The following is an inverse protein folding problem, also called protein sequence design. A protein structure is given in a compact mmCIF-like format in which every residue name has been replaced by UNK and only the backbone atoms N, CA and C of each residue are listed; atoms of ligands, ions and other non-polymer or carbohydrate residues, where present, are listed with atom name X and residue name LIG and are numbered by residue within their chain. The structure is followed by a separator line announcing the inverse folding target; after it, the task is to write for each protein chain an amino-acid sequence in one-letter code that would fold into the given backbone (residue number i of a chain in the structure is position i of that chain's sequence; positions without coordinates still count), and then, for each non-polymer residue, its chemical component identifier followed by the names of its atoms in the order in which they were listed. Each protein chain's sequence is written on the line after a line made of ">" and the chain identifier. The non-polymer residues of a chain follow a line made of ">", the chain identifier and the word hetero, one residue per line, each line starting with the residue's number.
data_IF_377648411298
#
_entry.id   IF_377648411298
#
_cell.length_a   1.000
_cell.length_b   1.000
_cell.length_c   1.000
_cell.angle_alpha   90.00
_cell.angle_beta   90.00
_cell.angle_gamma   90.00
#
_symmetry.space_group_name_H-M   'P 1'
#
loop_
_entity.id
_entity.type
_entity.pdbx_description
1 polymer ?
#
# COMPACT_ATOMS: atom_id res chain seq x y z
N UNK A 1 10.67 26.80 3.08
CA UNK A 1 10.05 25.83 2.30
C UNK A 1 8.59 25.75 2.76
N UNK A 2 8.04 26.86 1.85
CA UNK A 2 6.77 26.91 2.66
C UNK A 2 5.38 26.07 2.38
N UNK A 3 5.20 24.90 3.21
CA UNK A 3 4.36 24.00 3.17
C UNK A 3 3.11 24.78 2.44
N UNK A 4 2.21 24.74 1.35
CA UNK A 4 0.94 25.48 1.40
C UNK A 4 -0.25 25.30 2.14
N UNK A 5 -0.66 26.41 2.38
CA UNK A 5 -2.03 26.48 3.13
C UNK A 5 -2.88 25.59 2.43
N UNK A 6 -3.78 24.72 3.39
CA UNK A 6 -4.67 23.62 3.02
C UNK A 6 -6.10 24.55 2.36
N UNK A 7 -5.98 25.36 1.88
CA UNK A 7 -7.33 25.71 0.72
C UNK A 7 -8.09 24.27 0.68
N UNK A 8 -9.11 24.37 1.05
CA UNK A 8 -9.89 23.31 0.73
C UNK A 8 -10.81 24.02 -0.88
N UNK A 9 -10.00 23.11 -2.03
CA UNK A 9 -10.64 23.65 -2.94
C UNK A 9 -12.13 22.95 -3.26
N UNK A 10 -12.58 24.25 -3.71
CA UNK A 10 -13.97 24.43 -3.67
C UNK A 10 -14.23 24.15 -5.25
N UNK A 11 -13.42 23.57 -6.26
CA UNK A 11 -13.41 22.82 -7.61
C UNK A 11 -14.39 21.96 -7.67
N UNK A 12 -15.55 22.33 -8.07
CA UNK A 12 -16.63 21.19 -8.56
C UNK A 12 -16.04 20.47 -9.71
N UNK A 13 -15.34 19.31 -9.05
CA UNK A 13 -14.99 18.14 -9.58
C UNK A 13 -15.95 17.70 -10.53
N UNK A 14 -16.56 18.10 -11.51
CA UNK A 14 -17.17 16.98 -12.42
C UNK A 14 -16.25 15.68 -12.74
N UNK A 15 -16.67 14.31 -12.27
CA UNK A 15 -16.56 13.52 -12.35
C UNK A 15 -15.56 13.26 -13.85
N UNK A 16 -14.55 13.41 -14.08
CA UNK A 16 -14.14 12.73 -15.46
C UNK A 16 -14.28 11.45 -15.32
N UNK A 17 -14.19 11.37 -16.77
CA UNK A 17 -14.50 9.55 -16.97
C UNK A 17 -13.37 8.79 -16.48
N UNK A 18 -12.75 7.83 -15.77
CA UNK A 18 -12.08 7.35 -15.40
C UNK A 18 -10.81 6.88 -16.32
N UNK A 19 -10.23 7.80 -16.55
CA UNK A 19 -8.96 7.33 -17.39
C UNK A 19 -7.92 6.12 -17.02
N UNK A 20 -8.30 5.34 -17.76
CA UNK A 20 -7.93 3.92 -17.43
C UNK A 20 -6.19 4.24 -17.73
N UNK A 21 -5.42 5.33 -16.71
CA UNK A 21 -4.02 5.40 -17.24
C UNK A 21 -3.00 4.48 -17.52
N UNK A 22 -3.11 3.14 -17.82
CA UNK A 22 -2.51 2.55 -18.07
C UNK A 22 -2.99 1.23 -18.94
N UNK A 23 -2.76 0.87 -20.12
CA UNK A 23 -3.18 -1.11 -20.09
C UNK A 23 -2.14 -1.97 -19.34
N UNK A 24 -2.75 -2.42 -18.22
CA UNK A 24 -1.98 -3.30 -17.26
C UNK A 24 -0.69 -4.58 -18.06
N UNK A 25 0.48 -4.43 -18.04
CA UNK A 25 1.53 -4.86 -18.50
C UNK A 25 1.44 -6.62 -18.22
N UNK A 26 0.61 -6.83 -16.84
CA UNK A 26 0.09 -8.34 -16.35
C UNK A 26 -1.25 -8.10 -16.66
N UNK A 27 -1.79 -8.91 -17.53
CA UNK A 27 -2.85 -9.81 -18.03
C UNK A 27 -4.41 -9.38 -16.67
N UNK A 28 -4.82 -8.79 -16.99
CA UNK A 28 -5.97 -8.26 -15.89
C UNK A 28 -6.43 -10.14 -15.30
N UNK A 29 -6.56 -10.56 -16.22
CA UNK A 29 -6.68 -12.12 -15.92
C UNK A 29 -5.63 -13.04 -14.97
N UNK A 30 -4.05 -12.68 -15.05
CA UNK A 30 -3.20 -13.20 -13.89
C UNK A 30 -3.78 -12.85 -12.96
N UNK A 31 -4.20 -11.74 -12.91
CA UNK A 31 -4.17 -10.99 -11.46
C UNK A 31 -5.58 -11.78 -10.83
N UNK A 32 -6.26 -11.97 -11.35
CA UNK A 32 -8.05 -12.27 -10.68
C UNK A 32 -7.87 -13.41 -10.64
N UNK A 33 -7.09 -14.53 -11.72
CA UNK A 33 -6.74 -16.23 -10.89
C UNK A 33 -6.31 -15.71 -9.58
N UNK A 34 -5.34 -14.90 -9.29
CA UNK A 34 -4.22 -14.67 -8.39
C UNK A 34 -4.90 -14.32 -7.25
N UNK A 35 -5.79 -13.39 -7.23
CA UNK A 35 -6.52 -13.02 -5.97
C UNK A 35 -7.54 -14.67 -5.87
N UNK A 36 -8.62 -14.74 -6.67
CA UNK A 36 -9.52 -16.16 -6.48
C UNK A 36 -8.56 -17.08 -5.88
N UNK A 37 -7.43 -17.23 -6.05
CA UNK A 37 -6.25 -18.01 -5.57
C UNK A 37 -6.10 -17.97 -3.77
N UNK A 38 -5.88 -17.03 -4.02
CA UNK A 38 -5.59 -16.41 -2.56
C UNK A 38 -6.42 -16.50 -1.43
N UNK A 39 -7.41 -16.01 -1.51
CA UNK A 39 -8.71 -15.56 -0.76
C UNK A 39 -9.10 -17.27 0.03
N UNK A 40 -9.22 -18.22 -1.15
CA UNK A 40 -9.44 -19.69 -0.99
C UNK A 40 -8.10 -20.05 -0.46
N UNK A 41 -6.92 -20.17 -0.59
CA UNK A 41 -5.28 -20.86 -0.54
C UNK A 41 -5.83 -20.07 1.21
N UNK A 42 -5.36 -18.83 1.77
CA UNK A 42 -6.39 -18.45 3.07
C UNK A 42 -7.24 -19.10 4.00
N UNK A 43 -8.43 -19.02 3.63
CA UNK A 43 -9.33 -20.10 4.15
C UNK A 43 -8.90 -21.52 4.24
N UNK A 44 -8.21 -22.01 3.05
CA UNK A 44 -7.61 -23.34 3.17
C UNK A 44 -6.94 -23.28 4.25
N UNK A 45 -5.64 -22.22 4.74
CA UNK A 45 -5.06 -22.75 5.84
C UNK A 45 -5.98 -22.28 7.56
N UNK A 46 -6.70 -21.53 7.90
CA UNK A 46 -7.56 -21.32 8.28
C UNK A 46 -8.26 -23.00 8.42
N UNK A 47 -9.36 -23.21 7.75
CA UNK A 47 -9.62 -24.72 8.29
C UNK A 47 -8.78 -25.50 9.15
N UNK A 48 -7.41 -25.71 8.14
CA UNK A 48 -6.64 -26.70 8.38
C UNK A 48 -6.24 -26.75 10.67
N UNK A 49 -6.11 -25.09 10.22
CA UNK A 49 -5.78 -24.73 11.99
C UNK A 49 -7.25 -24.66 12.97
N UNK A 50 -8.31 -24.90 12.52
CA UNK A 50 -9.45 -24.50 13.16
C UNK A 50 -9.54 -26.28 13.72
N UNK A 51 -8.98 -27.14 12.90
CA UNK A 51 -8.95 -28.52 13.37
C UNK A 51 -8.52 -28.93 15.00
N UNK A 52 -7.23 -27.72 15.23
CA UNK A 52 -6.56 -27.85 16.32
C UNK A 52 -6.56 -26.59 17.03
N UNK A 53 -7.71 -26.14 17.77
CA UNK A 53 -7.80 -24.78 18.33
C UNK A 53 -6.39 -24.70 19.48
N UNK A 54 -5.75 -23.87 19.75
CA UNK A 54 -4.85 -23.75 20.53
C UNK A 54 -5.00 -21.80 21.67
N UNK A 55 -4.44 -21.43 22.55
CA UNK A 55 -4.96 -20.51 22.89
C UNK A 55 -4.00 -19.53 22.70
N UNK A 56 -2.72 -19.74 22.22
CA UNK A 56 -1.63 -18.99 21.29
C UNK A 56 -2.27 -18.60 20.14
N UNK A 57 -3.82 -18.56 19.57
CA UNK A 57 -3.67 -18.19 18.27
C UNK A 57 -3.87 -16.76 18.23
N UNK A 58 -4.55 -16.36 19.43
CA UNK A 58 -5.34 -15.12 19.58
C UNK A 58 -3.61 -13.91 19.66
N UNK A 59 -2.89 -13.96 20.46
CA UNK A 59 -1.89 -13.82 20.69
C UNK A 59 -0.95 -13.69 19.03
N UNK A 60 -1.16 -14.54 18.86
CA UNK A 60 -0.37 -14.75 17.61
C UNK A 60 -0.95 -14.24 16.36
N UNK A 61 -2.06 -13.99 16.36
CA UNK A 61 -3.00 -13.19 15.60
C UNK A 61 -3.06 -11.81 15.65
N UNK A 62 -2.55 -10.96 17.04
CA UNK A 62 -2.46 -9.50 16.68
C UNK A 62 -0.81 -9.45 17.02
N UNK A 63 -0.24 -10.14 16.99
CA UNK A 63 1.33 -10.07 16.83
C UNK A 63 1.76 -10.23 14.83
N UNK A 64 0.70 -11.32 14.29
CA UNK A 64 1.00 -11.30 12.98
C UNK A 64 0.11 -9.75 12.17
N UNK A 65 -0.87 -9.23 12.67
CA UNK A 65 -1.23 -7.92 12.67
C UNK A 65 -0.28 -6.63 12.63
N UNK A 66 0.29 -7.12 14.19
CA UNK A 66 1.79 -5.89 14.35
C UNK A 66 2.97 -5.57 13.36
N UNK A 67 3.04 -7.02 12.70
CA UNK A 67 4.15 -7.42 11.71
C UNK A 67 3.47 -6.72 10.27
N UNK A 68 2.04 -7.27 10.11
CA UNK A 68 1.94 -6.66 9.02
C UNK A 68 1.78 -5.00 9.00
N UNK A 69 1.45 -4.55 9.62
CA UNK A 69 1.31 -2.97 9.88
C UNK A 69 2.57 -2.76 9.45
N UNK A 70 3.63 -2.96 10.36
CA UNK A 70 5.21 -2.69 10.30
C UNK A 70 5.88 -2.72 8.87
N UNK A 71 5.95 -4.10 8.56
CA UNK A 71 5.96 -4.25 6.85
C UNK A 71 5.76 -3.19 5.71
N UNK A 72 3.88 -3.21 6.09
CA UNK A 72 3.44 -1.71 6.10
C UNK A 72 4.17 -0.56 5.81
N UNK A 73 4.62 -0.08 6.92
CA UNK A 73 5.27 1.20 7.12
C UNK A 73 6.83 1.21 7.02
N UNK A 74 7.47 -0.01 6.66
CA UNK A 74 8.67 -0.06 6.66
C UNK A 74 9.00 -0.15 5.25
N UNK A 75 8.10 -0.38 4.14
CA UNK A 75 7.78 -0.52 2.76
C UNK A 75 7.51 0.88 2.05
N UNK A 76 6.64 1.62 2.72
CA UNK A 76 6.05 3.02 2.95
C UNK A 76 7.54 4.08 3.15
N UNK A 77 7.83 4.26 3.74
CA UNK A 77 8.96 4.79 4.30
C UNK A 77 10.49 4.61 2.84
N UNK A 78 10.47 3.54 2.81
CA UNK A 78 11.67 2.77 1.65
C UNK A 78 11.36 3.80 0.78
N UNK A 79 9.51 3.36 0.02
CA UNK A 79 9.39 4.03 -1.33
C UNK A 79 9.34 5.36 -1.31
N UNK A 80 9.24 5.86 0.10
CA UNK A 80 9.12 7.24 -0.18
C UNK A 80 10.10 8.14 -0.10
N UNK A 81 11.37 7.45 -0.10
CA UNK A 81 12.76 7.70 0.64
C UNK A 81 14.08 7.14 -0.73
N UNK A 82 13.66 6.21 -1.64
CA UNK A 82 13.84 5.56 -2.46
C UNK A 82 14.55 6.92 -3.15
N UNK A 83 15.52 7.16 -4.13
CA UNK A 83 16.02 8.06 -5.02
C UNK A 83 15.20 7.80 -6.61
N UNK A 84 14.48 8.21 -6.74
CA UNK A 84 14.74 7.86 -8.56
C UNK A 84 15.98 8.20 -9.04
N UNK A 85 15.83 7.98 -10.35
CA UNK A 85 17.05 7.68 -11.35
C UNK A 85 17.44 8.83 -12.10
N UNK A 86 17.78 9.94 -11.78
CA UNK A 86 17.89 11.42 -12.27
C UNK A 86 17.95 11.25 -13.94
N UNK A 87 17.77 12.49 -14.46
CA UNK A 87 17.77 12.91 -15.53
C UNK A 87 16.92 11.83 -16.71
N UNK A 88 16.11 11.08 -16.25
CA UNK A 88 15.04 10.18 -17.19
C UNK A 88 13.64 11.05 -17.27
N UNK A 89 13.72 12.17 -16.84
CA UNK A 89 12.80 13.07 -16.96
C UNK A 89 11.40 13.19 -16.08
N UNK A 90 11.37 12.20 -14.87
CA UNK A 90 10.39 11.50 -13.85
C UNK A 90 10.03 12.70 -12.76
N UNK A 91 11.18 13.87 -13.00
CA UNK A 91 10.82 15.20 -12.52
C UNK A 91 9.84 15.74 -13.21
N UNK A 92 9.69 16.05 -14.52
CA UNK A 92 8.90 16.73 -15.48
C UNK A 92 7.46 16.58 -15.15
N UNK A 93 7.54 14.85 -15.06
CA UNK A 93 6.18 14.34 -14.87
C UNK A 93 5.41 14.40 -13.30
N UNK A 94 6.17 14.56 -12.70
CA UNK A 94 5.83 15.20 -11.02
C UNK A 94 5.82 16.03 -10.98
N UNK A 95 6.45 17.18 -11.37
CA UNK A 95 5.72 18.77 -11.88
C UNK A 95 5.21 19.14 -12.25
N UNK A 96 4.40 18.21 -12.84
CA UNK A 96 3.82 18.42 -14.48
C UNK A 96 2.74 19.62 -14.35
N UNK A 97 2.10 20.76 -14.64
CA UNK A 97 1.50 21.94 -14.11
C UNK A 97 0.09 22.01 -15.31
N UNK A 98 0.27 21.54 -16.31
CA UNK A 98 -0.60 21.32 -17.23
C UNK A 98 -1.60 19.92 -17.23
N UNK A 99 -2.76 20.11 -17.77
CA UNK A 99 -3.86 18.90 -17.50
C UNK A 99 -3.32 17.60 -17.51
N UNK A 100 -3.42 16.86 -16.62
CA UNK A 100 -2.95 15.27 -16.65
C UNK A 100 -3.67 14.63 -17.16
N UNK A 101 -5.06 15.03 -18.03
CA UNK A 101 -6.11 14.11 -18.59
C UNK A 101 -5.54 14.60 -20.13
N UNK A 102 -4.32 15.40 -20.94
CA UNK A 102 -4.04 15.98 -22.01
C UNK A 102 -3.67 14.99 -22.45
N UNK A 103 -3.50 15.25 -24.37
CA UNK A 103 -2.67 14.46 -25.23
C UNK A 103 -0.99 14.54 -24.72
N UNK A 104 -0.45 15.78 -24.03
CA UNK A 104 0.74 16.27 -24.12
C UNK A 104 1.40 15.22 -22.57
N UNK A 105 0.48 15.38 -21.84
CA UNK A 105 0.74 14.70 -20.49
C UNK A 105 0.53 13.57 -21.15
N UNK A 106 0.16 12.43 -21.69
CA UNK A 106 0.16 11.06 -22.00
C UNK A 106 1.11 10.48 -22.82
N UNK A 107 1.86 11.57 -24.04
CA UNK A 107 3.24 11.59 -24.86
C UNK A 107 4.00 11.56 -23.52
N UNK A 108 4.30 12.51 -22.75
CA UNK A 108 5.82 12.83 -22.07
C UNK A 108 5.59 11.47 -20.72
N UNK A 109 4.24 10.97 -20.47
CA UNK A 109 4.27 10.18 -19.66
C UNK A 109 4.74 8.59 -20.45
N UNK A 110 4.25 8.45 -21.87
CA UNK A 110 4.66 7.32 -22.34
C UNK A 110 6.26 7.32 -22.90
N UNK A 111 6.74 8.44 -23.15
CA UNK A 111 7.95 8.58 -23.73
C UNK A 111 8.85 8.19 -22.28
N UNK A 112 8.48 8.81 -21.08
CA UNK A 112 9.72 8.46 -19.75
C UNK A 112 9.47 7.51 -19.38
N UNK A 113 7.98 6.51 -19.39
CA UNK A 113 8.08 5.55 -18.71
C UNK A 113 8.81 4.18 -19.62
N UNK A 114 8.83 4.76 -20.88
CA UNK A 114 9.37 3.38 -21.43
C UNK A 114 10.80 3.37 -21.67
N UNK A 115 11.66 4.47 -20.86
CA UNK A 115 12.80 4.58 -20.18
C UNK A 115 13.00 3.39 -18.82
N UNK A 116 12.30 3.41 -18.19
CA UNK A 116 12.49 3.42 -16.79
C UNK A 116 11.77 1.66 -16.28
N UNK A 117 12.42 0.79 -15.92
CA UNK A 117 12.07 -0.39 -15.35
C UNK A 117 10.94 -0.78 -14.41
N UNK A 118 10.58 -1.79 -13.72
CA UNK A 118 9.32 -2.26 -13.12
C UNK A 118 9.42 -1.71 -11.91
N UNK A 119 10.90 -1.74 -11.28
CA UNK A 119 10.69 -0.86 -9.83
C UNK A 119 10.88 0.44 -9.80
N UNK A 120 11.51 1.48 -10.89
CA UNK A 120 11.76 2.67 -10.77
C UNK A 120 9.89 2.81 -10.83
N UNK A 121 9.15 2.54 -11.72
CA UNK A 121 7.72 2.88 -12.22
C UNK A 121 6.88 2.21 -10.66
N UNK A 122 7.16 1.74 -9.53
CA UNK A 122 6.52 1.64 -8.73
C UNK A 122 6.69 2.59 -7.61
N UNK A 123 8.14 2.60 -7.48
CA UNK A 123 8.71 3.67 -6.87
C UNK A 123 8.27 5.41 -7.43
N UNK A 124 8.10 5.45 -8.74
CA UNK A 124 7.24 6.77 -8.71
C UNK A 124 5.72 6.78 -8.71
N UNK A 125 5.01 5.89 -9.21
CA UNK A 125 3.59 5.62 -8.92
C UNK A 125 3.75 5.77 -7.87
N UNK A 126 4.30 5.67 -6.77
CA UNK A 126 4.00 5.62 -5.24
C UNK A 126 4.33 6.68 -4.82
N UNK A 127 5.79 7.63 -4.60
CA UNK A 127 5.54 8.91 -4.80
C UNK A 127 4.74 9.78 -5.50
N UNK A 128 4.43 10.10 -6.74
CA UNK A 128 3.13 10.78 -6.86
C UNK A 128 2.19 10.78 -6.06
N UNK A 129 1.26 9.81 -5.05
CA UNK A 129 0.33 9.67 -4.42
C UNK A 129 0.69 11.25 -3.09
N UNK A 130 1.87 11.63 -3.05
CA UNK A 130 1.76 12.38 -2.32
C UNK A 130 1.21 14.12 -2.47
N UNK A 131 1.30 14.67 -4.04
CA UNK A 131 0.91 15.78 -4.12
C UNK A 131 -0.24 15.51 -5.15
N UNK A 132 -0.82 14.41 -4.65
CA UNK A 132 -1.82 13.77 -5.74
C UNK A 132 -2.23 12.39 -4.80
N UNK A 133 -3.10 12.76 -3.73
CA UNK A 133 -3.63 11.27 -2.77
C UNK A 133 -4.59 10.82 -3.62
N UNK A 134 -5.60 11.68 -4.13
CA UNK A 134 -7.00 11.21 -4.61
C UNK A 134 -6.39 10.20 -6.10
N UNK A 135 -5.32 10.38 -6.64
CA UNK A 135 -4.86 9.14 -7.86
C UNK A 135 -4.68 8.07 -7.49
N UNK A 136 -3.99 7.60 -5.65
CA UNK A 136 -4.15 6.64 -5.39
C UNK A 136 -5.76 5.81 -4.66
N UNK A 137 -6.43 7.06 -4.27
CA UNK A 137 -7.67 6.19 -4.12
C UNK A 137 -8.48 5.74 -4.62
N UNK A 138 -8.94 6.78 -6.04
CA UNK A 138 -9.79 5.65 -7.16
C UNK A 138 -9.19 4.64 -7.90
N UNK A 139 -7.51 4.25 -7.28
CA UNK A 139 -7.62 2.89 -8.03
C UNK A 139 -8.17 1.76 -7.50
N UNK A 140 -8.66 0.97 -8.67
CA UNK A 140 -9.39 -0.51 -8.26
C UNK A 140 -8.88 -1.39 -7.36
N UNK A 141 -9.36 -2.30 -6.41
CA UNK A 141 -9.18 -3.28 -5.34
C UNK A 141 -8.13 -4.01 -6.33
N UNK A 142 -8.39 -4.60 -7.24
CA UNK A 142 -7.65 -4.92 -8.20
C UNK A 142 -6.00 -5.15 -8.52
N UNK A 143 -6.07 -3.77 -8.70
CA UNK A 143 -5.22 -2.53 -9.03
C UNK A 143 -4.02 -2.60 -8.02
N UNK A 144 -4.89 -2.17 -6.93
CA UNK A 144 -3.74 -1.76 -5.39
C UNK A 144 -3.72 -3.49 -4.72
N UNK A 145 -3.86 -4.25 -4.87
CA UNK A 145 -3.68 -5.87 -4.60
C UNK A 145 -2.97 -6.77 -4.97
N UNK A 146 -2.88 -6.40 -6.32
CA UNK A 146 -2.09 -6.96 -7.51
C UNK A 146 -0.32 -7.35 -7.08
N UNK A 147 0.51 -6.60 -6.41
CA UNK A 147 1.62 -6.86 -6.33
C UNK A 147 1.57 -7.56 -5.39
N UNK A 148 1.43 -7.12 -4.17
CA UNK A 148 1.87 -7.93 -2.89
C UNK A 148 1.07 -9.25 -2.62
N UNK A 149 -0.12 -9.50 -3.73
CA UNK A 149 -0.96 -10.83 -3.82
C UNK A 149 -0.13 -11.52 -4.33
N UNK A 150 0.30 -10.88 -5.69
CA UNK A 150 0.83 -12.17 -7.05
C UNK A 150 2.03 -12.59 -6.43
N UNK A 151 2.62 -11.53 -5.89
CA UNK A 151 4.38 -12.08 -5.72
C UNK A 151 5.28 -12.61 -4.36
N UNK A 152 4.10 -11.94 -3.46
CA UNK A 152 4.24 -12.32 -2.07
C UNK A 152 3.34 -13.11 -1.40
N UNK A 153 2.21 -12.33 -1.41
CA UNK A 153 0.69 -13.16 -0.40
C UNK A 153 0.83 -14.63 -0.46
N UNK A 154 0.04 -14.94 -2.12
CA UNK A 154 -0.03 -16.31 -2.85
C UNK A 154 0.92 -17.21 -2.83
N UNK A 155 2.18 -16.96 -2.75
CA UNK A 155 3.36 -17.82 -2.66
C UNK A 155 3.63 -18.46 -1.46
N UNK A 156 3.50 -17.48 -0.56
CA UNK A 156 3.54 -17.88 1.04
C UNK A 156 2.62 -18.45 1.72
N UNK A 157 1.26 -18.01 1.02
CA UNK A 157 -0.18 -18.82 1.64
C UNK A 157 0.01 -20.01 0.84
N UNK A 158 0.47 -20.23 0.02
CA UNK A 158 0.72 -21.80 -0.72
C UNK A 158 1.44 -22.52 -0.04
N UNK A 159 2.73 -22.12 0.13
CA UNK A 159 3.93 -22.76 1.29
C UNK A 159 3.11 -22.61 2.76
N UNK A 160 2.00 -22.29 3.29
CA UNK A 160 1.73 -22.40 4.71
C UNK A 160 0.60 -23.38 3.96
N UNK A 161 -0.31 -23.62 3.57
CA UNK A 161 -0.86 -25.03 3.17
C UNK A 161 -0.21 -26.30 3.03
N UNK A 162 1.26 -26.21 2.38
CA UNK A 162 1.59 -27.80 2.35
C UNK A 162 2.24 -27.67 3.54
N UNK A 163 2.58 -26.56 3.96
CA UNK A 163 3.36 -26.95 5.81
C UNK A 163 2.49 -27.45 6.46
N UNK A 164 1.01 -26.96 6.55
CA UNK A 164 -0.36 -27.50 7.51
C UNK A 164 -0.08 -28.15 7.18
N UNK A 165 -0.29 -29.09 5.83
CA UNK A 165 -1.24 -30.70 5.02
C UNK A 165 0.40 -31.46 6.02
N UNK A 166 1.30 -30.90 5.95
CA UNK A 166 2.67 -31.52 6.66
C UNK A 166 2.82 -32.05 8.32
N UNK A 167 1.53 -31.08 8.18
CA UNK A 167 1.63 -31.71 10.30
C UNK A 167 2.94 -30.78 10.97
N UNK A 168 2.97 -29.78 9.99
CA UNK A 168 5.02 -29.41 10.88
C UNK A 168 4.46 -28.17 11.18
N UNK A 169 3.31 -27.22 11.21
CA UNK A 169 3.08 -25.78 11.75
C UNK A 169 1.77 -26.40 13.13
N UNK A 170 2.35 -25.93 14.04
CA UNK A 170 1.28 -25.48 15.34
C UNK A 170 0.21 -24.44 15.01
N UNK A 171 -0.62 -24.45 15.50
CA UNK A 171 -1.64 -23.72 15.10
C UNK A 171 -2.21 -22.41 15.17
N UNK A 172 -1.02 -22.41 16.39
CA UNK A 172 -0.67 -20.65 16.51
C UNK A 172 0.05 -19.61 15.52
N UNK A 173 1.39 -20.62 15.46
CA UNK A 173 1.80 -20.30 14.09
C UNK A 173 1.06 -19.87 12.65
N UNK A 174 0.57 -21.00 12.55
CA UNK A 174 -0.06 -20.51 10.86
C UNK A 174 -1.34 -19.52 11.30
N UNK A 175 -1.91 -19.49 12.37
CA UNK A 175 -2.80 -18.10 12.47
C UNK A 175 -2.04 -16.86 12.22
N UNK A 176 -1.37 -16.77 13.14
CA UNK A 176 -0.25 -15.78 13.34
C UNK A 176 0.22 -15.51 11.46
N UNK A 177 1.01 -16.63 11.13
CA UNK A 177 1.07 -15.93 9.40
C UNK A 177 -0.15 -16.11 9.05
N UNK A 178 -1.08 -16.33 9.13
CA UNK A 178 -2.73 -16.14 7.68
C UNK A 178 -2.75 -14.72 7.96
N UNK A 179 -2.99 -14.44 9.17
CA UNK A 179 -3.09 -12.59 9.98
C UNK A 179 -2.02 -11.67 9.09
N UNK A 180 -0.59 -12.41 9.31
CA UNK A 180 0.20 -11.66 8.44
C UNK A 180 -0.06 -11.56 6.80
N UNK A 181 -0.16 -12.26 6.21
CA UNK A 181 -0.46 -12.47 4.92
C UNK A 181 -1.39 -11.61 4.85
N UNK A 182 -2.98 -11.92 5.03
CA UNK A 182 -4.06 -11.05 4.87
C UNK A 182 -3.94 -9.54 5.05
N UNK A 183 -3.39 -8.97 5.96
CA UNK A 183 -2.54 -7.18 6.54
C UNK A 183 -2.14 -7.22 5.37
N UNK A 184 -0.87 -8.23 5.22
CA UNK A 184 0.59 -7.85 3.99
C UNK A 184 -0.23 -7.96 2.75
N UNK A 185 -1.00 -9.07 2.24
CA UNK A 185 -1.56 -8.82 1.06
C UNK A 185 -2.30 -7.82 0.79
N UNK A 186 -3.04 -7.22 1.62
CA UNK A 186 -3.88 -6.25 1.20
C UNK A 186 -3.59 -4.65 1.58
N UNK A 187 -1.74 -4.26 2.20
CA UNK A 187 -1.81 -3.11 2.87
C UNK A 187 -1.97 -2.24 1.62
N UNK A 188 -1.79 -1.95 0.44
CA UNK A 188 -1.78 -0.96 -0.60
C UNK A 188 -3.26 -1.20 -0.95
N UNK A 189 -4.30 -2.19 -0.79
CA UNK A 189 -5.37 -1.94 -0.79
C UNK A 189 -5.67 -0.86 0.23
N UNK A 190 -5.59 -1.09 1.48
CA UNK A 190 -6.44 -0.28 2.56
C UNK A 190 -5.30 1.42 2.54
N UNK A 191 -4.03 1.52 2.16
CA UNK A 191 -3.39 2.13 1.92
C UNK A 191 -4.38 3.22 0.86
N UNK A 192 -5.01 2.52 -0.47
CA UNK A 192 -6.15 3.61 -1.01
C UNK A 192 -7.15 3.87 -0.58
N UNK A 193 -7.33 3.34 0.53
CA UNK A 193 -8.88 3.42 1.11
C UNK A 193 -8.45 4.91 1.98
N UNK A 194 -7.56 5.10 2.27
CA UNK A 194 -7.28 5.95 3.05
C UNK A 194 -7.12 7.27 2.51
N UNK A 195 -7.00 7.03 1.21
CA UNK A 195 -6.99 8.47 -0.17
C UNK A 195 -8.35 8.45 -0.60
N UNK A 196 -9.52 7.81 -0.41
CA UNK A 196 -11.42 7.98 -0.81
C UNK A 196 -11.99 9.24 -0.69
N UNK A 197 -12.15 10.08 -1.55
CA UNK A 197 -13.22 10.79 -0.81
C UNK A 197 -14.33 11.30 -0.60
N UNK A 198 -14.69 9.13 -0.43
CA UNK A 198 -16.05 8.85 -0.32
C UNK A 198 -16.59 9.59 1.38
N UNK A 199 -17.74 9.85 1.14
CA UNK A 199 -18.75 10.48 2.67
C UNK A 199 -18.42 9.33 3.75
N UNK A 200 -18.71 9.98 4.47
CA UNK A 200 -18.19 8.65 5.94
C UNK A 200 -19.81 7.58 6.00
N UNK A 201 -20.28 7.52 5.22
CA UNK A 201 -21.55 7.02 4.90
C UNK A 201 -21.63 6.00 3.52
N UNK A 202 -20.68 6.22 2.48
CA UNK A 202 -20.26 5.60 1.64
C UNK A 202 -18.94 4.42 2.20
N UNK A 203 -18.38 4.48 2.91
CA UNK A 203 -17.45 3.51 3.46
C UNK A 203 -18.20 2.02 3.84
N UNK A 204 -17.66 1.14 3.13
CA UNK A 204 -18.37 0.08 3.69
C UNK A 204 -18.09 -1.10 5.00
N UNK A 205 -18.96 -1.27 5.50
CA UNK A 205 -18.78 -1.93 7.00
C UNK A 205 -17.60 -2.08 7.49
N UNK A 206 -17.03 -2.97 6.51
CA UNK A 206 -16.21 -4.56 6.99
C UNK A 206 -14.49 -3.57 6.79
N UNK A 207 -14.34 -1.65 6.32
CA UNK A 207 -13.77 -1.02 6.64
C UNK A 207 -13.92 -0.06 7.70
N UNK A 208 -15.40 0.15 7.72
CA UNK A 208 -15.90 1.11 9.01
C UNK A 208 -15.54 0.47 10.41
N UNK A 209 -16.12 -0.39 10.71
CA UNK A 209 -16.45 -1.15 12.02
C UNK A 209 -14.72 -1.51 12.42
N UNK A 210 -13.37 -1.96 11.54
CA UNK A 210 -12.25 -2.29 12.04
C UNK A 210 -11.45 -1.20 12.09
N UNK A 211 -11.70 0.15 11.79
CA UNK A 211 -11.09 1.49 11.80
C UNK A 211 -11.61 1.82 12.86
N UNK A 212 -13.29 2.09 13.69
CA UNK A 212 -13.39 2.63 14.68
C UNK A 212 -13.13 1.85 15.73
N UNK A 213 -12.46 -0.07 15.79
CA UNK A 213 -11.72 -0.51 16.42
C UNK A 213 -10.45 -0.27 16.52
N UNK A 214 -10.18 0.59 15.76
CA UNK A 214 -8.38 0.48 15.76
C UNK A 214 -7.44 -0.16 15.15
N UNK A 215 -8.29 -1.04 14.50
CA UNK A 215 -7.82 -2.46 13.52
C UNK A 215 -7.50 -1.68 12.25
N UNK A 216 -8.38 -0.82 11.69
CA UNK A 216 -7.87 -0.15 10.12
C UNK A 216 -7.31 1.40 10.50
N UNK A 217 -6.23 2.19 10.03
CA UNK A 217 -6.04 3.17 10.28
C UNK A 217 -7.42 4.32 9.34
N UNK A 218 -7.43 5.41 9.90
CA UNK A 218 -8.31 6.66 9.60
C UNK A 218 -7.38 7.63 8.29
N UNK A 219 -8.07 7.97 7.63
CA UNK A 219 -7.83 8.97 6.77
C UNK A 219 -7.15 10.36 7.41
N UNK A 220 -7.47 10.78 8.70
CA UNK A 220 -7.18 11.64 9.55
C UNK A 220 -5.85 11.15 10.33
N UNK A 221 -5.80 9.78 10.78
CA UNK A 221 -4.56 9.54 10.79
C UNK A 221 -3.09 9.39 9.91
N UNK A 222 -3.67 9.31 8.85
CA UNK A 222 -2.39 8.97 7.19
C UNK A 222 -2.25 10.43 6.98
N UNK A 223 -3.25 11.41 7.25
CA UNK A 223 -2.87 12.56 6.59
C UNK A 223 -1.76 13.44 7.61
N UNK A 224 -1.27 13.18 8.89
CA UNK A 224 -0.49 13.07 9.65
C UNK A 224 0.92 13.25 8.62
N UNK A 225 0.98 12.03 8.22
CA UNK A 225 2.24 11.78 7.10
C UNK A 225 1.95 12.83 5.98
N UNK A 226 1.24 12.30 5.37
CA UNK A 226 1.39 13.80 4.36
C UNK A 226 1.30 15.28 4.84
N UNK A 227 1.22 15.06 6.01
CA UNK A 227 1.35 16.99 6.25
C UNK A 227 3.00 16.93 6.47
N UNK A 228 3.95 16.13 6.44
CA UNK A 228 5.50 16.18 7.30
C UNK A 228 6.25 15.16 6.55
N UNK A 229 5.76 14.26 5.57
CA UNK A 229 6.22 12.85 5.17
C UNK A 229 7.90 12.37 5.61
N UNK A 230 7.74 12.48 7.13
CA UNK A 230 8.76 12.25 8.69
C UNK A 230 8.34 11.54 9.23
N UNK A 231 7.10 10.80 9.34
CA UNK A 231 6.92 10.38 10.36
C UNK A 231 5.19 9.35 10.11
N UNK A 232 4.65 8.53 10.85
CA UNK A 232 3.74 7.99 10.57
C UNK A 232 3.60 6.83 9.61
N UNK A 233 4.22 6.52 8.77
CA UNK A 233 4.56 5.66 7.59
C UNK A 233 3.74 4.27 7.09
N UNK A 234 3.06 3.56 8.28
CA UNK A 234 2.43 2.61 8.52
C UNK A 234 1.28 2.78 7.69
N UNK A 235 0.37 2.02 6.86
CA UNK A 235 -0.69 2.44 6.24
C UNK A 235 -1.87 1.05 6.26
N UNK A 236 -1.40 -0.03 7.46
CA UNK A 236 -2.50 -0.66 8.03
C UNK A 236 -3.28 -0.46 9.25
N UNK A 237 -3.27 -0.54 10.21
CA UNK A 237 -3.59 0.39 11.70
C UNK A 237 -2.87 1.13 12.10
N UNK A 238 -1.13 1.16 11.94
CA UNK A 238 -0.52 2.55 12.49
C UNK A 238 -0.05 1.88 13.84
N UNK A 239 -0.39 0.57 14.62
CA UNK A 239 0.31 0.33 15.58
C UNK A 239 1.48 0.36 16.13
N UNK A 240 2.45 0.34 14.32
CA UNK A 240 3.79 0.26 14.45
C UNK A 240 4.66 1.18 14.05
N UNK A 241 3.61 2.87 13.96
CA UNK A 241 4.47 3.70 13.68
C UNK A 241 5.50 4.57 14.97
N UNK A 242 4.65 3.95 16.13
CA UNK A 242 6.16 4.10 17.37
C UNK A 242 7.41 4.04 17.05
N UNK A 243 7.49 2.61 16.35
CA UNK A 243 8.75 2.09 16.23
C UNK A 243 9.30 2.51 14.85
N UNK A 244 8.59 2.32 13.95
CA UNK A 244 9.02 2.94 12.59
C UNK A 244 9.88 4.50 12.76
N UNK A 245 8.52 5.66 13.74
CA UNK A 245 9.38 6.65 13.81
C UNK A 245 10.69 6.84 14.65
N UNK A 246 11.09 6.16 15.92
CA UNK A 246 12.45 5.46 15.69
C UNK A 246 13.52 5.60 15.18
N UNK A 247 13.45 4.11 14.26
CA UNK A 247 14.24 3.90 13.05
C UNK A 247 14.08 4.84 12.01
N UNK A 248 13.15 5.64 11.42
CA UNK A 248 13.56 6.80 10.80
C UNK A 248 14.39 7.75 11.38
N UNK A 249 14.22 8.32 12.62
CA UNK A 249 15.00 9.58 13.35
C UNK A 249 16.19 8.85 13.14
N UNK A 250 16.59 7.31 13.59
CA UNK A 250 18.37 7.21 13.35
C UNK A 250 18.94 7.10 12.45
N UNK A 251 18.02 6.41 11.19
CA UNK A 251 18.31 6.39 9.99
C UNK A 251 18.51 7.80 9.09
N UNK A 252 17.92 8.90 9.67
CA UNK A 252 18.15 10.42 9.16
C UNK A 252 19.32 10.99 9.92
N UNK A 253 19.44 10.72 11.43
CA UNK A 253 20.80 10.91 12.16
C UNK A 253 22.09 10.60 11.44
N UNK A 254 22.22 9.34 10.77
CA UNK A 254 23.06 8.81 10.23
C UNK A 254 22.97 9.24 8.75
N UNK A 255 22.35 10.02 8.20
CA UNK A 255 22.33 10.66 7.09
C UNK A 255 21.92 9.69 5.68
N UNK A 256 21.50 8.19 6.19
CA UNK A 256 21.02 6.84 5.37
C UNK A 256 19.73 7.32 4.63
N UNK A 257 19.09 8.12 4.85
CA UNK A 257 17.87 8.98 4.44
C UNK A 257 18.02 10.24 4.22
N UNK A 258 17.43 10.88 3.24
CA UNK A 258 17.55 12.24 2.35
C UNK A 258 16.16 12.43 1.89
N UNK A 259 15.87 13.75 2.73
CA UNK A 259 14.78 14.23 1.71
C UNK A 259 14.91 14.60 0.43
N UNK A 260 16.12 14.81 -0.41
CA UNK A 260 16.36 14.95 -1.78
C UNK A 260 15.62 13.22 -2.42
N UNK A 261 15.65 12.09 -1.62
CA UNK A 261 14.39 10.94 -2.30
C UNK A 261 13.34 11.31 -2.32
N UNK A 262 12.24 12.08 -1.66
CA UNK A 262 11.51 12.47 -1.89
C UNK A 262 10.65 12.58 -2.88
N UNK A 263 11.20 13.25 -3.98
CA UNK A 263 11.17 13.85 -5.12
C UNK A 263 12.00 13.52 -6.46
N UNK A 264 11.43 13.26 -7.32
CA UNK A 264 12.12 12.85 -8.82
C UNK A 264 13.00 14.05 -8.56
N UNK A 265 14.39 14.07 -9.13
CA UNK A 265 15.59 15.30 -9.42
C UNK A 265 15.71 14.75 -11.20
#
# INVERSE_FOLDING_TARGET
>A
MRLASSGRSRYGLRRLPSQRLYPPSTPVIATRIALLLFLPSLALSLFWLGARPDWGMAPAAVVGWYLADLLSGATHMYLDYRPCIPGVGLDRLFFYRGSRGSADYAALKNQIMARIGPFERLVFDFKIHHPQPAALGRRSFLYLARSPALFIALPLALALNVACWAGKVPGWLGVGAAVLLFGGGLAQYFHGTLHREEAPWDTPWFLALPRRLGLLMTPEAHERHHATLTRDFSTTSGWSNPLLNLVFGALRRRGMISPAGLEPT
#
